data_IF_557400688662
#
_entry.id   IF_557400688662
#
_cell.length_a   1.000
_cell.length_b   1.000
_cell.length_c   1.000
_cell.angle_alpha   90.00
_cell.angle_beta   90.00
_cell.angle_gamma   90.00
#
_symmetry.space_group_name_H-M   'P 1'
#
loop_
_entity.id
_entity.type
_entity.pdbx_description
1 polymer ?
#
# COMPACT_ATOMS: atom_id res chain seq x y z
N UNK A 1 -11.87 6.37 -8.82
CA UNK A 1 -11.50 7.64 -7.76
C UNK A 1 -10.58 7.24 -6.46
N UNK A 2 -9.49 8.15 -6.45
CA UNK A 2 -8.53 7.13 -4.85
C UNK A 2 -9.44 6.69 -3.53
N UNK A 3 -9.37 5.81 -3.46
CA UNK A 3 -9.97 5.19 -2.33
C UNK A 3 -9.28 5.95 -0.75
N UNK A 4 -8.44 6.81 -0.65
CA UNK A 4 -8.00 7.01 0.89
C UNK A 4 -7.63 8.80 0.57
N UNK A 5 -8.87 9.61 1.12
CA UNK A 5 -9.22 11.00 0.71
C UNK A 5 -8.90 11.65 1.78
N UNK A 6 -7.90 11.42 3.02
CA UNK A 6 -7.16 12.48 3.87
C UNK A 6 -6.79 11.80 4.48
N UNK A 7 -5.56 12.41 5.31
CA UNK A 7 -4.84 12.08 6.76
C UNK A 7 -5.49 11.76 7.66
N UNK A 8 -5.44 11.00 8.56
CA UNK A 8 -5.75 10.89 9.64
C UNK A 8 -4.76 12.07 10.71
N UNK A 9 -5.09 12.74 11.43
CA UNK A 9 -4.38 13.63 12.72
C UNK A 9 -4.93 13.07 13.76
N UNK A 10 -4.37 12.49 15.00
CA UNK A 10 -4.84 12.09 15.86
C UNK A 10 -5.21 13.22 16.64
N UNK A 11 -6.40 13.42 17.62
CA UNK A 11 -6.48 14.60 18.71
C UNK A 11 -4.99 14.94 19.41
N UNK A 12 -5.11 15.74 20.19
CA UNK A 12 -4.32 16.18 21.15
C UNK A 12 -3.65 15.37 22.56
N UNK A 13 -4.70 14.23 22.72
CA UNK A 13 -4.92 12.92 23.64
C UNK A 13 -4.47 11.60 22.61
N UNK A 14 -4.28 11.83 21.29
CA UNK A 14 -3.94 10.87 20.71
C UNK A 14 -5.16 9.57 20.72
N UNK A 15 -6.71 10.24 20.31
CA UNK A 15 -7.63 9.46 20.03
C UNK A 15 -8.04 9.62 18.81
N UNK A 16 -8.30 8.78 18.03
CA UNK A 16 -8.96 8.85 16.60
C UNK A 16 -10.44 8.45 16.43
N UNK A 17 -11.23 9.08 16.23
CA UNK A 17 -12.51 9.57 15.74
C UNK A 17 -13.00 8.59 15.11
N UNK A 18 -14.49 8.36 14.76
CA UNK A 18 -15.16 7.95 13.46
C UNK A 18 -15.63 8.93 12.91
N UNK A 19 -15.78 9.92 13.15
CA UNK A 19 -15.49 11.20 12.15
C UNK A 19 -13.95 10.98 10.92
N UNK A 20 -12.67 11.10 11.89
CA UNK A 20 -11.56 11.02 10.93
C UNK A 20 -11.49 9.40 9.92
N UNK A 21 -12.12 8.51 10.77
CA UNK A 21 -12.21 7.59 9.87
C UNK A 21 -13.21 7.64 8.30
N UNK A 22 -14.50 8.28 8.83
CA UNK A 22 -15.43 8.58 7.46
C UNK A 22 -14.56 9.88 6.71
N UNK A 23 -13.97 10.66 7.09
CA UNK A 23 -13.21 11.64 6.03
C UNK A 23 -11.81 11.19 4.83
N UNK A 24 -11.00 9.81 5.82
CA UNK A 24 -10.36 9.49 5.23
C UNK A 24 -10.97 8.19 3.94
N UNK A 25 -11.88 7.79 4.07
CA UNK A 25 -12.75 6.43 3.59
C UNK A 25 -13.63 7.01 3.11
N UNK A 26 -14.24 7.84 2.88
CA UNK A 26 -15.47 8.63 2.71
C UNK A 26 -16.96 7.71 1.95
N UNK A 27 -16.45 7.17 1.17
CA UNK A 27 -17.28 5.98 -0.03
C UNK A 27 -17.68 4.85 0.41
N UNK A 28 -17.05 4.09 1.43
CA UNK A 28 -17.53 2.94 2.12
C UNK A 28 -17.24 1.50 0.85
N UNK A 29 -16.53 1.65 0.57
CA UNK A 29 -16.41 0.27 -0.63
C UNK A 29 -16.58 -0.62 0.36
N UNK A 30 -17.07 -1.64 -0.32
CA UNK A 30 -17.76 -2.99 -0.54
C UNK A 30 -16.15 -3.48 -0.93
N UNK A 31 -15.60 -4.20 -0.05
CA UNK A 31 -14.22 -5.26 -0.16
C UNK A 31 -14.31 -6.73 -0.33
N UNK A 32 -13.89 -7.19 -1.60
CA UNK A 32 -13.96 -8.55 -1.49
C UNK A 32 -12.43 -9.03 -1.78
N UNK A 33 -12.95 -10.29 -1.63
CA UNK A 33 -11.38 -11.46 -2.21
C UNK A 33 -12.09 -11.95 -3.48
N UNK A 34 -10.65 -11.88 -4.22
CA UNK A 34 -10.59 -12.19 -5.46
C UNK A 34 -9.98 -13.16 -5.60
N UNK A 35 -9.39 -14.00 -6.27
CA UNK A 35 -8.44 -14.70 -7.45
C UNK A 35 -8.28 -14.09 -8.61
N UNK A 36 -6.95 -14.10 -8.73
CA UNK A 36 -5.86 -13.12 -9.95
C UNK A 36 -4.78 -14.10 -9.68
N UNK A 37 -4.40 -13.93 -11.73
CA UNK A 37 -3.34 -14.53 -11.73
C UNK A 37 -1.80 -13.97 -11.63
N UNK A 38 -0.93 -14.29 -11.61
CA UNK A 38 0.13 -13.47 -11.16
C UNK A 38 1.02 -13.18 -12.18
N UNK A 39 0.61 -13.19 -13.79
CA UNK A 39 1.06 -12.39 -14.55
C UNK A 39 -0.26 -11.04 -14.59
N UNK A 40 -1.55 -11.16 -14.49
CA UNK A 40 -2.35 -10.26 -13.89
C UNK A 40 -2.40 -9.36 -13.06
N UNK A 41 -1.92 -9.78 -12.09
CA UNK A 41 -1.66 -9.08 -10.52
C UNK A 41 -0.21 -8.03 -11.21
N UNK A 42 1.19 -8.68 -11.60
CA UNK A 42 2.24 -7.80 -12.31
C UNK A 42 1.49 -6.63 -13.58
N UNK A 43 0.85 -7.14 -14.10
CA UNK A 43 0.00 -6.14 -14.84
C UNK A 43 -1.11 -5.10 -14.28
N UNK A 44 -1.46 -5.47 -13.20
CA UNK A 44 -2.50 -4.33 -12.25
C UNK A 44 -1.34 -3.68 -11.70
N UNK A 45 -0.22 -3.64 -11.23
CA UNK A 45 1.15 -3.27 -9.91
C UNK A 45 1.85 -2.22 -11.51
N UNK A 46 1.74 -3.19 -12.72
CA UNK A 46 2.71 -1.61 -13.67
C UNK A 46 1.68 -0.83 -14.38
N UNK A 47 0.46 -1.14 -14.37
CA UNK A 47 -0.88 0.03 -14.55
C UNK A 47 -0.73 0.85 -13.63
N UNK A 48 -0.94 0.40 -12.33
CA UNK A 48 -0.69 1.67 -11.52
C UNK A 48 0.29 2.46 -10.86
N UNK A 49 1.53 1.88 -11.36
CA UNK A 49 2.84 2.65 -11.44
C UNK A 49 2.67 3.57 -12.31
N UNK A 50 2.39 3.15 -13.73
CA UNK A 50 1.75 4.40 -14.83
C UNK A 50 0.90 5.32 -14.13
N UNK A 51 -0.46 4.89 -13.41
CA UNK A 51 -0.75 6.37 -12.92
C UNK A 51 -0.35 7.05 -12.16
N UNK A 52 0.98 6.93 -11.62
CA UNK A 52 1.62 8.16 -10.80
C UNK A 52 2.18 9.40 -11.17
N UNK A 53 2.26 10.33 -11.08
CA UNK A 53 1.92 11.60 -11.13
C UNK A 53 0.86 11.95 -12.78
N UNK A 54 0.59 11.02 -12.78
CA UNK A 54 -1.41 11.07 -14.05
C UNK A 54 -2.30 12.19 -13.62
N UNK A 55 -3.15 12.58 -14.48
CA UNK A 55 -4.71 13.12 -13.43
C UNK A 55 -5.39 12.29 -12.82
N UNK A 56 -5.17 10.99 -13.09
CA UNK A 56 -5.87 9.45 -12.27
C UNK A 56 -4.50 9.28 -11.19
N UNK A 57 -4.17 10.12 -10.39
CA UNK A 57 -2.85 9.56 -9.79
C UNK A 57 -4.17 8.78 -8.20
N UNK A 58 -5.24 9.17 -8.35
CA UNK A 58 -5.66 7.94 -7.58
C UNK A 58 -5.89 6.16 -7.94
N UNK A 59 -5.61 5.70 -8.94
CA UNK A 59 -5.30 4.46 -8.83
C UNK A 59 -3.92 3.94 -8.98
N UNK A 60 -2.94 4.57 -8.30
CA UNK A 60 -2.31 3.89 -7.53
C UNK A 60 -2.08 3.16 -6.51
N UNK A 61 -1.83 2.16 -6.39
CA UNK A 61 -2.22 0.77 -5.18
C UNK A 61 -1.33 1.17 -3.97
N UNK A 62 -1.76 0.97 -3.22
CA UNK A 62 -1.59 0.58 -1.77
C UNK A 62 -1.35 -0.56 -1.53
N UNK A 63 -0.09 -1.21 -0.54
CA UNK A 63 0.27 -2.56 -1.24
C UNK A 63 0.36 -2.85 0.97
N UNK A 64 -0.65 -4.60 0.83
CA UNK A 64 -0.09 -5.45 2.31
C UNK A 64 0.18 -6.72 1.57
N UNK A 65 1.09 -7.31 2.03
CA UNK A 65 1.44 -8.60 1.80
C UNK A 65 2.62 -8.63 0.81
N UNK A 66 2.74 -7.65 0.30
CA UNK A 66 4.02 -7.44 -1.12
C UNK A 66 4.74 -6.35 -1.11
N UNK A 67 6.04 -6.82 -1.86
CA UNK A 67 6.98 -6.13 -1.43
C UNK A 67 7.41 -6.17 -3.06
N UNK A 68 7.89 -4.53 -3.74
CA UNK A 68 7.70 -4.22 -4.82
C UNK A 68 8.77 -3.14 -4.89
N UNK A 69 9.71 -3.21 -6.35
CA UNK A 69 10.85 -2.16 -7.11
C UNK A 69 9.85 -1.93 -7.98
N UNK A 70 9.78 -0.43 -7.87
CA UNK A 70 9.35 0.36 -8.99
C UNK A 70 10.81 1.29 -9.74
N UNK A 71 11.12 1.12 -10.96
CA UNK A 71 11.60 2.24 -11.63
C UNK A 71 11.66 2.84 -12.90
N UNK A 72 11.52 4.10 -12.01
CA UNK A 72 10.51 5.11 -13.34
C UNK A 72 11.55 5.75 -14.55
N UNK A 73 12.59 5.35 -14.31
CA UNK A 73 13.70 5.01 -15.70
C UNK A 73 13.45 4.09 -16.65
N UNK A 74 12.34 3.31 -16.16
CA UNK A 74 12.30 2.13 -17.77
C UNK A 74 10.71 2.25 -18.17
N UNK A 75 11.09 1.82 -19.44
CA UNK A 75 9.61 2.32 -19.81
C UNK A 75 8.30 1.96 -19.31
N UNK A 76 7.13 2.62 -19.25
CA UNK A 76 5.55 2.20 -19.11
C UNK A 76 5.64 0.61 -19.38
N UNK A 77 4.65 -0.14 -18.49
CA UNK A 77 5.04 -1.47 -18.88
C UNK A 77 5.97 -2.09 -18.54
N UNK A 78 7.18 -1.68 -17.58
CA UNK A 78 8.40 -2.65 -17.81
C UNK A 78 9.44 -1.59 -16.11
N UNK A 79 8.21 -1.02 -15.23
CA UNK A 79 9.07 -0.12 -14.26
C UNK A 79 8.86 -1.25 -13.39
N UNK A 80 8.38 -1.93 -13.00
CA UNK A 80 8.31 -3.19 -12.03
C UNK A 80 9.61 -4.17 -12.07
N UNK A 81 10.46 -3.88 -11.05
CA UNK A 81 11.92 -4.65 -11.61
C UNK A 81 11.84 -5.75 -10.86
N UNK A 82 10.99 -5.94 -9.16
CA UNK A 82 11.01 -7.10 -8.79
C UNK A 82 9.50 -7.18 -7.90
N UNK A 83 8.77 -8.24 -7.94
CA UNK A 83 8.02 -8.52 -7.01
C UNK A 83 8.03 -9.64 -5.92
N UNK A 84 7.88 -9.46 -4.89
CA UNK A 84 7.75 -10.58 -3.92
C UNK A 84 6.38 -10.08 -3.15
N UNK A 85 5.87 -11.23 -3.16
CA UNK A 85 4.46 -11.88 -1.94
C UNK A 85 4.23 -12.50 -1.28
N UNK A 86 3.83 -12.46 -0.40
CA UNK A 86 3.91 -12.75 1.30
C UNK A 86 2.98 -14.05 0.98
N UNK A 87 3.92 -15.12 1.35
CA UNK A 87 2.86 -16.97 0.80
C UNK A 87 2.64 -17.17 2.19
N UNK A 88 1.20 -17.69 1.77
CA UNK A 88 0.27 -18.57 2.52
C UNK A 88 -0.16 -19.55 2.50
N UNK A 89 0.82 -20.19 1.54
CA UNK A 89 0.45 -21.56 1.83
C UNK A 89 1.94 -22.18 1.74
N UNK A 90 2.66 -21.68 3.35
CA UNK A 90 4.15 -22.15 3.71
C UNK A 90 3.82 -21.97 5.34
N UNK A 91 4.61 -22.71 5.87
CA UNK A 91 4.43 -22.67 7.34
C UNK A 91 4.80 -21.79 8.74
N UNK A 92 6.08 -20.86 7.19
CA UNK A 92 6.36 -19.68 8.45
C UNK A 92 6.22 -18.79 7.22
N UNK A 93 5.22 -17.78 7.47
CA UNK A 93 4.73 -16.57 5.99
C UNK A 93 6.23 -16.22 6.10
N UNK A 94 6.81 -15.92 4.67
CA UNK A 94 8.34 -15.24 3.80
C UNK A 94 7.45 -14.68 2.50
N UNK A 95 8.28 -13.51 2.30
CA UNK A 95 8.48 -13.26 0.98
C UNK A 95 8.79 -13.89 -0.08
N UNK A 96 8.45 -14.32 -1.14
CA UNK A 96 8.78 -15.40 -2.30
C UNK A 96 8.62 -14.08 -3.61
N UNK A 97 8.90 -15.06 -4.42
CA UNK A 97 9.26 -14.21 -5.93
C UNK A 97 7.73 -13.92 -6.36
N UNK A 98 7.53 -13.11 -7.02
CA UNK A 98 5.99 -13.75 -7.35
C UNK A 98 6.12 -14.54 -8.95
N UNK A 99 5.25 -15.56 -8.98
CA UNK A 99 4.90 -16.66 -10.24
C UNK A 99 4.35 -15.97 -10.77
N UNK A 100 4.28 -16.09 -12.29
CA UNK A 100 3.35 -15.33 -13.05
C UNK A 100 2.07 -16.63 -13.57
N UNK A 101 2.73 -17.76 -13.15
CA UNK A 101 1.94 -18.59 -13.95
C UNK A 101 0.61 -19.17 -12.72
N UNK A 102 0.99 -18.81 -11.38
CA UNK A 102 0.19 -19.20 -10.42
C UNK A 102 -1.01 -17.73 -9.69
N UNK A 103 -1.90 -18.22 -9.11
CA UNK A 103 -3.07 -18.41 -8.95
C UNK A 103 -2.56 -17.35 -7.15
N UNK A 104 -2.96 -16.04 -7.49
CA UNK A 104 -3.22 -15.37 -5.85
C UNK A 104 -4.45 -14.99 -5.50
N UNK A 105 -4.57 -14.96 -4.13
CA UNK A 105 -6.30 -14.37 -3.63
C UNK A 105 -5.75 -12.42 -3.06
N UNK A 106 -6.50 -12.43 -3.47
CA UNK A 106 -5.92 -10.50 -3.02
C UNK A 106 -7.43 -10.10 -2.32
N UNK A 107 -7.03 -9.02 -1.71
CA UNK A 107 -8.44 -8.63 -0.71
C UNK A 107 -8.55 -7.22 -1.52
N UNK A 108 -9.23 -6.64 -2.09
CA UNK A 108 -9.32 -5.20 -2.36
C UNK A 108 -10.81 -4.85 -2.61
N UNK A 109 -11.18 -3.60 -2.88
CA UNK A 109 -12.64 -2.71 -2.85
C UNK A 109 -12.72 -3.15 -4.12
N UNK A 110 -14.12 -3.97 -4.37
CA UNK A 110 -15.05 -3.88 -5.20
C UNK A 110 -14.80 -3.34 -6.44
N UNK A 111 -14.60 -1.71 -6.23
CA UNK A 111 -14.73 -0.57 -7.22
C UNK A 111 -13.35 -1.16 -8.23
N UNK A 112 -11.83 -1.97 -7.71
CA UNK A 112 -11.26 -2.02 -8.57
C UNK A 112 -11.50 -3.50 -9.95
N UNK A 113 -12.09 -4.48 -8.74
CA UNK A 113 -12.39 -5.65 -9.52
C UNK A 113 -13.72 -4.88 -10.92
N UNK A 114 -14.48 -4.08 -10.73
CA UNK A 114 -15.32 -3.20 -11.51
C UNK A 114 -14.58 -2.77 -12.58
N UNK A 115 -13.34 -2.15 -13.30
CA UNK A 115 -12.73 -1.90 -13.53
C UNK A 115 -12.11 -0.12 -13.34
N UNK A 116 -12.42 0.05 -11.75
CA UNK A 116 -12.31 1.64 -11.55
C UNK A 116 -10.85 1.80 -11.38
N UNK A 117 -10.95 3.21 -11.83
CA UNK A 117 -9.57 4.01 -12.35
C UNK A 117 -8.75 3.35 -13.56
N UNK A 118 -9.84 2.63 -13.93
CA UNK A 118 -9.09 1.84 -14.93
C UNK A 118 -8.37 0.62 -15.62
N UNK A 119 -8.19 0.00 -13.71
CA UNK A 119 -7.88 -1.42 -13.31
C UNK A 119 -8.76 -2.23 -14.40
N UNK A 120 -7.91 -2.97 -14.95
CA UNK A 120 -9.07 -4.16 -15.99
C UNK A 120 -8.60 -5.45 -15.79
N UNK A 121 -7.69 -5.29 -14.55
CA UNK A 121 -6.62 -7.05 -14.10
C UNK A 121 -7.23 -7.69 -12.85
N UNK A 122 -8.28 -7.09 -12.35
CA UNK A 122 -8.37 -7.89 -11.08
C UNK A 122 -9.23 -8.88 -10.90
N UNK A 123 -10.06 -8.96 -12.26
CA UNK A 123 -10.75 -10.45 -12.66
C UNK A 123 -10.59 -11.11 -13.38
N UNK A 124 -10.20 -12.54 -12.82
CA UNK A 124 -10.27 -13.53 -13.66
C UNK A 124 -11.01 -13.88 -14.83
N UNK A 125 -10.94 -13.37 -15.89
CA UNK A 125 -11.67 -13.35 -17.01
C UNK A 125 -12.42 -14.73 -17.47
N UNK A 126 -11.79 -16.04 -16.88
CA UNK A 126 -11.61 -17.29 -17.24
C UNK A 126 -12.26 -17.87 -15.59
N UNK A 127 -12.51 -17.71 -15.09
CA UNK A 127 -12.97 -18.30 -13.53
C UNK A 127 -13.01 -17.33 -12.95
N UNK A 128 -13.98 -16.75 -12.64
CA UNK A 128 -13.94 -15.59 -11.75
C UNK A 128 -14.25 -15.99 -10.68
N UNK A 129 -13.59 -15.87 -9.15
CA UNK A 129 -14.20 -16.23 -7.73
C UNK A 129 -13.90 -14.92 -7.21
N UNK A 130 -15.12 -14.42 -6.60
CA UNK A 130 -15.60 -13.21 -5.95
C UNK A 130 -16.27 -13.42 -5.00
N UNK A 131 -15.82 -13.51 -3.70
CA UNK A 131 -16.45 -13.59 -2.43
C UNK A 131 -16.30 -12.01 -1.84
N UNK A 132 -17.67 -11.48 -1.03
CA UNK A 132 -17.42 -10.20 0.02
C UNK A 132 -17.29 -10.19 0.83
N UNK A 133 -16.49 -9.51 1.23
CA UNK A 133 -16.54 -9.62 3.07
C UNK A 133 -17.64 -9.38 3.68
N UNK A 134 -18.20 -8.95 4.68
CA UNK A 134 -19.27 -8.54 5.49
C UNK A 134 -19.19 -7.04 5.58
N UNK A 135 -18.12 -6.69 6.21
CA UNK A 135 -17.88 -5.25 6.37
C UNK A 135 -17.11 -4.78 5.05
N UNK A 136 -17.67 -3.25 4.86
CA UNK A 136 -16.97 -2.29 4.51
C UNK A 136 -15.36 -1.82 5.02
N UNK A 137 -14.96 -1.58 3.98
CA UNK A 137 -13.27 -0.51 3.88
C UNK A 137 -13.41 0.21 5.40
N UNK A 138 -14.56 1.04 5.71
CA UNK A 138 -14.29 1.82 7.07
C UNK A 138 -14.88 0.99 8.12
N UNK A 139 -15.44 0.03 8.47
CA UNK A 139 -15.38 -0.67 9.40
C UNK A 139 -14.87 -1.50 10.00
N UNK A 140 -13.89 -2.45 8.54
CA UNK A 140 -12.92 -3.04 8.45
C UNK A 140 -11.64 -1.83 9.47
N UNK A 141 -11.44 -1.12 9.31
CA UNK A 141 -10.55 0.10 9.25
C UNK A 141 -10.76 0.21 11.23
N UNK A 142 -12.10 0.52 11.46
CA UNK A 142 -12.93 1.20 12.92
C UNK A 142 -12.39 -0.17 13.52
N UNK A 143 -12.71 -1.44 12.74
CA UNK A 143 -12.97 -2.61 14.36
C UNK A 143 -11.14 -2.93 14.16
N UNK A 144 -10.68 -2.70 13.68
CA UNK A 144 -8.77 -2.84 12.82
C UNK A 144 -8.38 -1.89 14.37
N UNK A 145 -8.83 -0.61 14.19
CA UNK A 145 -8.23 0.51 15.35
C UNK A 145 -8.65 -0.66 17.07
N UNK A 146 -9.94 -0.72 16.93
CA UNK A 146 -10.83 -1.29 18.55
C UNK A 146 -9.83 -1.71 18.67
N UNK A 147 -9.35 -3.51 17.89
CA UNK A 147 -8.91 -4.23 18.39
C UNK A 147 -7.25 -4.45 18.80
N UNK A 148 -7.07 -3.41 18.29
CA UNK A 148 -5.06 -2.90 18.57
C UNK A 148 -5.33 -1.71 19.52
N UNK A 149 -6.17 -1.04 19.66
CA UNK A 149 -6.14 -0.24 20.61
C UNK A 149 -5.32 1.29 20.50
N UNK A 150 -4.17 0.89 20.42
CA UNK A 150 -2.64 1.82 19.61
C UNK A 150 -2.20 1.30 18.36
N UNK A 151 -1.91 1.72 17.54
CA UNK A 151 -1.86 1.92 16.07
C UNK A 151 -0.49 2.95 15.75
N UNK A 152 0.50 1.96 15.20
CA UNK A 152 1.84 2.96 14.88
C UNK A 152 2.29 2.70 13.38
N UNK A 153 1.29 2.62 12.22
CA UNK A 153 2.12 2.53 10.93
C UNK A 153 3.22 3.13 10.56
N UNK A 154 4.00 2.20 9.84
CA UNK A 154 5.29 2.37 9.26
C UNK A 154 5.44 2.23 7.58
N UNK A 155 6.83 3.25 7.24
CA UNK A 155 7.13 3.44 6.02
C UNK A 155 8.09 1.80 6.08
N UNK A 156 7.37 0.44 5.79
CA UNK A 156 8.09 -0.39 5.89
C UNK A 156 8.95 -1.15 4.40
N UNK A 157 9.32 0.36 3.50
CA UNK A 157 9.67 -0.09 2.57
C UNK A 157 9.01 -1.03 1.27
N UNK A 158 7.68 -1.44 1.37
CA UNK A 158 6.80 -2.52 0.47
C UNK A 158 6.92 -1.69 -0.89
N UNK A 159 7.03 -0.46 -0.88
CA UNK A 159 7.09 0.02 -2.34
C UNK A 159 8.39 0.72 -2.28
N UNK A 160 9.10 0.79 -3.21
CA UNK A 160 10.94 1.48 -3.39
C UNK A 160 10.59 1.90 -4.51
N UNK A 161 10.91 2.96 -4.95
CA UNK A 161 10.97 3.84 -6.10
C UNK A 161 12.65 4.49 -6.34
N UNK A 162 12.76 4.08 -7.52
CA UNK A 162 13.95 4.56 -8.57
C UNK A 162 13.83 5.43 -9.48
N UNK A 163 14.52 6.52 -9.67
CA UNK A 163 14.11 7.62 -10.25
C UNK A 163 15.26 8.73 -10.67
N UNK A 164 15.99 8.48 -11.26
CA UNK A 164 16.72 9.77 -11.26
C UNK A 164 16.10 11.02 -11.01
N UNK A 165 17.16 11.79 -10.22
CA UNK A 165 16.47 13.10 -9.00
C UNK A 165 16.64 14.04 -10.79
N UNK A 166 15.66 15.06 -11.00
CA UNK A 166 16.14 15.87 -11.72
C UNK A 166 16.63 16.40 -11.18
N UNK A 167 17.80 17.48 -12.37
CA UNK A 167 18.52 18.33 -11.45
C UNK A 167 17.69 19.41 -11.42
N UNK A 168 17.52 20.07 -10.02
CA UNK A 168 15.92 21.37 -9.76
C UNK A 168 17.45 22.58 -10.02
N UNK A 169 17.48 23.44 -10.70
CA UNK A 169 18.15 24.53 -10.96
C UNK A 169 17.76 25.68 -9.95
N UNK A 170 17.28 25.28 -8.36
CA UNK A 170 17.05 26.37 -7.71
C UNK A 170 17.82 26.13 -6.50
N UNK A 171 18.51 26.95 -5.88
CA UNK A 171 19.30 27.17 -4.87
C UNK A 171 18.40 26.80 -3.82
N UNK A 172 19.13 25.60 -3.05
CA UNK A 172 18.30 25.14 -1.62
C UNK A 172 19.28 25.33 -1.22
N UNK A 173 18.37 26.63 -0.33
CA UNK A 173 19.41 27.26 1.55
C UNK A 173 19.25 25.89 2.39
N UNK A 174 20.38 25.21 2.42
CA UNK A 174 19.94 23.89 3.52
C UNK A 174 20.45 24.71 5.00
N UNK A 175 20.13 25.13 5.67
CA UNK A 175 20.52 25.16 6.83
C UNK A 175 20.69 23.47 7.60
N UNK A 176 21.91 23.68 8.00
CA UNK A 176 22.23 22.13 8.65
C UNK A 176 22.30 22.18 9.77
N UNK A 177 20.77 21.56 10.63
CA UNK A 177 20.65 21.60 11.83
C UNK A 177 21.21 19.79 11.80
N UNK A 178 22.59 19.89 12.49
CA UNK A 178 23.08 18.29 12.83
C UNK A 178 22.16 18.74 14.44
N UNK A 179 21.15 17.87 14.67
CA UNK A 179 20.92 17.34 16.28
C UNK A 179 21.91 16.01 16.28
N UNK A 180 22.77 15.81 17.12
CA UNK A 180 23.37 14.97 17.81
C UNK A 180 22.41 14.28 19.32
N UNK A 181 21.91 13.02 18.79
CA UNK A 181 21.52 12.86 20.29
C UNK A 181 22.14 12.22 21.21
N UNK A 182 22.83 12.89 22.51
CA UNK A 182 23.55 12.04 23.20
C UNK A 182 22.49 10.72 24.09
N UNK A 183 23.09 9.52 23.74
CA UNK A 183 22.57 8.53 24.54
C UNK A 183 23.72 8.30 25.73
N UNK A 184 23.42 8.83 26.94
CA UNK A 184 23.64 8.19 28.15
C UNK A 184 23.17 7.17 28.26
N UNK A 185 23.66 6.03 28.32
CA UNK A 185 23.87 4.72 28.85
C UNK A 185 24.74 5.04 30.24
N UNK A 186 23.74 5.20 31.61
CA UNK A 186 24.29 4.86 32.59
C UNK A 186 24.07 3.71 32.96
N UNK A 187 25.21 2.81 32.74
CA UNK A 187 25.31 1.27 33.36
C UNK A 187 25.01 1.69 34.67
N UNK A 188 23.92 0.91 35.75
CA UNK A 188 24.35 0.80 36.99
C UNK A 188 24.25 -0.72 37.09
N UNK A 189 25.72 -0.84 37.92
CA UNK A 189 25.98 -1.70 38.46
C UNK A 189 26.71 -1.62 39.54
N UNK A 190 26.23 -1.74 40.86
CA UNK A 190 26.92 -2.10 42.24
C UNK A 190 26.01 -2.57 43.68
N UNK A 191 26.38 -3.78 43.87
CA UNK A 191 26.34 -4.85 44.90
C UNK A 191 24.54 -5.23 45.40
#
# INVERSE_FOLDING_TARGET
MAGIRASIEPGSDGSISELDIIKALPYGNQVVVSRITGQDLLNALEYSASLRHSKRDGGFLQVSGIRMVINYNLPKGKRITKVKVLCAHCRIPEYLPLDKQRHYWVIVPRYLVNGGDGHIYFKDATEPKIDELELIDREILAKYYREHKVVYPMIEGRINIVEKKRKSSAPSFRQKFVVVSITVITTYYIS
#
